data_IF_735237717125
#
_entry.id   IF_735237717125
#
_cell.length_a   1.000
_cell.length_b   1.000
_cell.length_c   1.000
_cell.angle_alpha   90.00
_cell.angle_beta   90.00
_cell.angle_gamma   90.00
#
_symmetry.space_group_name_H-M   'P 1'
#
loop_
_entity.id
_entity.type
_entity.pdbx_description
1 polymer ?
#
# COMPACT_ATOMS: atom_id res chain seq x y z
N UNK A 1 -3.31 12.68 15.96
CA UNK A 1 -4.54 13.01 15.18
C UNK A 1 -6.17 12.67 16.05
N UNK A 2 -6.45 13.66 16.11
CA UNK A 2 -7.97 12.85 17.03
C UNK A 2 -8.93 11.86 15.31
N UNK A 3 -9.44 11.39 16.13
CA UNK A 3 -10.16 10.35 14.75
C UNK A 3 -11.29 11.02 14.25
N UNK A 4 -12.17 12.30 14.45
CA UNK A 4 -12.89 13.35 13.68
C UNK A 4 -11.86 13.70 13.06
N UNK A 5 -10.70 14.11 12.72
CA UNK A 5 -9.62 14.92 11.82
C UNK A 5 -9.11 13.99 11.08
N UNK A 6 -8.80 12.72 11.25
CA UNK A 6 -8.51 12.03 10.02
C UNK A 6 -9.59 11.72 8.59
N UNK A 7 -10.92 11.11 9.45
CA UNK A 7 -11.76 10.99 8.97
C UNK A 7 -12.18 12.53 7.94
N UNK A 8 -12.33 13.23 8.14
CA UNK A 8 -12.72 15.14 8.14
C UNK A 8 -11.55 15.13 6.62
N UNK A 9 -10.64 15.00 7.24
CA UNK A 9 -9.29 15.22 5.78
C UNK A 9 -9.26 14.33 4.57
N UNK A 10 -9.69 12.83 5.41
CA UNK A 10 -10.34 11.50 4.28
C UNK A 10 -10.72 12.19 3.43
N UNK A 11 -12.49 13.03 3.79
CA UNK A 11 -13.06 13.22 3.12
C UNK A 11 -12.88 14.54 2.23
N UNK A 12 -12.27 15.53 2.91
CA UNK A 12 -11.69 16.59 1.96
C UNK A 12 -11.04 16.52 1.00
N UNK A 13 -9.82 15.39 1.03
CA UNK A 13 -9.02 15.03 -0.27
C UNK A 13 -9.94 14.60 -1.14
N UNK A 14 -11.28 13.70 -0.99
CA UNK A 14 -12.26 13.03 -1.59
C UNK A 14 -12.62 14.12 -2.47
N UNK A 15 -12.74 15.48 -2.18
CA UNK A 15 -13.48 16.52 -2.50
C UNK A 15 -12.78 17.24 -3.84
N UNK A 16 -11.67 17.37 -3.57
CA UNK A 16 -10.44 18.31 -4.48
C UNK A 16 -10.60 17.45 -6.08
N UNK A 17 -11.52 16.78 -6.35
CA UNK A 17 -11.44 16.27 -7.57
C UNK A 17 -12.21 17.57 -8.40
N UNK A 18 -11.77 18.45 -8.70
CA UNK A 18 -11.87 19.78 -9.23
C UNK A 18 -10.43 20.33 -10.04
N UNK A 19 -10.55 20.65 -10.98
CA UNK A 19 -8.89 21.07 -11.69
C UNK A 19 -8.15 22.42 -10.91
N UNK A 20 -7.72 22.28 -9.72
CA UNK A 20 -7.04 23.26 -9.81
C UNK A 20 -5.72 23.36 -10.41
N UNK A 21 -5.06 24.47 -10.92
CA UNK A 21 -3.85 24.64 -12.11
C UNK A 21 -2.79 24.29 -11.44
N UNK A 22 -1.71 23.44 -11.51
CA UNK A 22 -0.67 23.32 -11.06
C UNK A 22 0.14 24.27 -10.76
N UNK A 23 0.40 24.38 -9.26
CA UNK A 23 2.02 25.20 -8.73
C UNK A 23 3.22 24.15 -9.07
N UNK A 24 3.94 24.63 -9.94
CA UNK A 24 5.31 24.12 -10.10
C UNK A 24 5.92 23.11 -8.64
N UNK A 25 6.03 22.08 -8.55
CA UNK A 25 6.37 21.25 -7.59
C UNK A 25 7.59 20.58 -7.91
N UNK A 26 8.57 21.84 -8.09
CA UNK A 26 10.09 21.36 -9.13
C UNK A 26 11.53 21.01 -7.47
N UNK A 27 11.10 20.03 -6.52
CA UNK A 27 11.73 20.05 -5.45
C UNK A 27 11.61 18.76 -5.07
N UNK A 28 12.19 17.93 -5.69
CA UNK A 28 12.16 16.42 -4.94
C UNK A 28 13.80 15.90 -5.11
N UNK A 29 14.11 16.00 -4.04
CA UNK A 29 15.80 15.67 -3.77
C UNK A 29 15.92 14.30 -4.58
N UNK A 30 16.55 13.70 -5.98
CA UNK A 30 16.94 12.55 -6.31
C UNK A 30 17.85 11.56 -4.68
N UNK A 31 16.89 11.07 -4.34
CA UNK A 31 17.03 9.93 -3.52
C UNK A 31 17.15 8.54 -4.03
N UNK A 32 18.03 7.91 -4.85
CA UNK A 32 18.47 6.61 -4.80
C UNK A 32 17.80 5.40 -4.73
N UNK A 33 15.89 5.45 -4.86
CA UNK A 33 15.47 4.43 -5.32
C UNK A 33 15.34 4.39 -6.61
N UNK A 34 15.73 3.91 -7.33
CA UNK A 34 15.37 3.14 -8.71
C UNK A 34 13.73 3.19 -9.07
N UNK A 35 13.19 3.82 -10.15
CA UNK A 35 12.07 3.99 -10.01
C UNK A 35 11.10 2.74 -10.50
N UNK A 36 10.27 2.38 -10.70
CA UNK A 36 9.67 0.88 -10.90
C UNK A 36 9.93 0.50 -12.60
N UNK A 37 10.48 0.07 -13.05
CA UNK A 37 10.85 -0.56 -14.55
C UNK A 37 10.09 -1.37 -14.45
N UNK A 38 8.81 -1.07 -15.94
CA UNK A 38 8.54 -1.28 -16.48
C UNK A 38 9.25 -1.84 -17.88
N UNK A 39 9.03 -3.25 -18.32
CA UNK A 39 10.05 -3.76 -19.09
C UNK A 39 9.59 -4.65 -20.00
N UNK A 40 8.90 -4.68 -21.37
CA UNK A 40 9.00 -5.53 -22.33
C UNK A 40 9.73 -6.55 -22.56
N UNK A 41 9.66 -7.99 -22.31
CA UNK A 41 9.99 -8.83 -22.85
C UNK A 41 9.79 -9.88 -23.96
N UNK A 42 10.31 -10.41 -25.03
CA UNK A 42 9.79 -11.38 -25.76
C UNK A 42 9.83 -12.63 -25.48
N UNK A 43 8.55 -13.43 -25.34
CA UNK A 43 8.55 -14.54 -24.90
C UNK A 43 8.58 -15.70 -25.61
N UNK A 44 9.43 -16.56 -25.14
CA UNK A 44 10.38 -18.01 -25.75
C UNK A 44 8.84 -18.67 -27.12
N UNK A 45 9.14 -19.02 -27.96
CA UNK A 45 8.19 -19.45 -29.08
C UNK A 45 7.25 -20.59 -27.94
N UNK A 46 7.82 -21.24 -27.31
CA UNK A 46 7.09 -22.50 -26.35
C UNK A 46 5.83 -21.61 -25.64
N UNK A 47 6.07 -20.52 -25.23
CA UNK A 47 4.74 -20.24 -24.74
C UNK A 47 4.28 -18.84 -25.18
N UNK A 48 4.30 -18.63 -26.56
CA UNK A 48 3.55 -17.88 -27.47
C UNK A 48 2.10 -18.55 -27.88
N UNK A 49 1.80 -19.31 -26.61
CA UNK A 49 0.05 -19.93 -27.20
C UNK A 49 -1.19 -18.80 -26.48
N UNK A 50 -0.95 -17.76 -26.15
CA UNK A 50 -1.59 -16.65 -26.30
C UNK A 50 -2.68 -16.34 -24.85
N UNK A 51 -2.79 -17.66 -23.96
CA UNK A 51 -3.25 -17.37 -22.67
C UNK A 51 -2.29 -16.70 -21.48
N UNK A 52 -3.03 -17.02 -20.55
CA UNK A 52 -2.22 -15.69 -19.14
C UNK A 52 -1.33 -16.94 -18.92
N UNK A 53 -0.23 -16.33 -18.82
CA UNK A 53 1.05 -17.05 -17.75
C UNK A 53 0.89 -17.25 -16.69
N UNK A 54 0.96 -18.36 -15.48
CA UNK A 54 1.22 -19.10 -14.80
C UNK A 54 2.26 -18.43 -14.12
N UNK A 55 2.38 -18.03 -12.72
CA UNK A 55 3.46 -17.65 -11.86
C UNK A 55 4.80 -18.41 -12.03
N UNK A 56 5.57 -19.39 -12.43
CA UNK A 56 6.26 -19.97 -13.10
C UNK A 56 7.01 -19.58 -14.28
N UNK A 57 6.17 -19.34 -14.76
CA UNK A 57 6.07 -18.53 -16.56
C UNK A 57 6.47 -17.35 -16.08
N UNK A 58 5.62 -16.58 -15.51
CA UNK A 58 6.34 -15.53 -15.48
C UNK A 58 7.62 -14.89 -14.64
N UNK A 59 7.99 -15.57 -13.83
CA UNK A 59 9.18 -15.78 -13.01
C UNK A 59 10.38 -16.09 -14.05
N UNK A 60 10.31 -17.11 -14.82
CA UNK A 60 10.96 -17.27 -16.11
C UNK A 60 11.01 -15.62 -16.79
N UNK A 61 9.78 -15.58 -17.43
CA UNK A 61 10.20 -14.59 -18.68
C UNK A 61 10.74 -13.15 -18.15
N UNK A 62 9.98 -12.91 -16.70
CA UNK A 62 10.45 -11.77 -15.91
C UNK A 62 11.68 -11.91 -15.30
N UNK A 63 13.03 -12.48 -15.80
CA UNK A 63 13.93 -12.76 -15.00
C UNK A 63 14.94 -10.89 -14.00
N UNK A 64 14.59 -11.72 -13.05
CA UNK A 64 15.85 -11.10 -11.87
C UNK A 64 16.05 -9.81 -11.83
N UNK A 65 15.81 -8.83 -12.94
CA UNK A 65 16.68 -7.16 -12.55
C UNK A 65 15.92 -6.69 -11.63
N UNK A 66 15.18 -7.24 -11.11
CA UNK A 66 14.09 -6.29 -10.19
C UNK A 66 14.00 -6.58 -8.67
N UNK A 67 14.65 -5.33 -8.27
CA UNK A 67 14.58 -5.46 -6.40
C UNK A 67 13.20 -4.78 -5.90
N UNK A 68 12.22 -5.84 -5.98
CA UNK A 68 10.38 -4.99 -5.76
C UNK A 68 10.07 -6.19 -4.93
N UNK A 69 9.04 -5.77 -4.23
CA UNK A 69 8.44 -7.13 -3.64
C UNK A 69 7.71 -7.69 -4.28
N UNK A 70 7.23 -7.55 -5.33
CA UNK A 70 5.76 -8.22 -6.18
C UNK A 70 6.93 -7.65 -7.89
N UNK A 71 6.51 -9.00 -8.68
CA UNK A 71 6.70 -8.89 -9.76
C UNK A 71 5.62 -9.61 -10.67
N UNK A 72 4.91 -8.81 -11.36
CA UNK A 72 3.62 -9.14 -12.00
C UNK A 72 3.90 -8.89 -14.06
N UNK A 73 3.55 -9.83 -14.20
CA UNK A 73 3.63 -9.81 -15.96
C UNK A 73 2.35 -10.05 -16.37
N UNK A 74 1.67 -9.23 -17.45
CA UNK A 74 1.12 -9.11 -18.42
C UNK A 74 1.28 -9.13 -19.67
N UNK A 75 0.72 -10.13 -20.49
CA UNK A 75 1.01 -10.26 -21.88
C UNK A 75 0.17 -9.28 -22.92
N UNK A 76 1.34 -8.56 -23.27
CA UNK A 76 0.98 -7.50 -24.44
C UNK A 76 0.36 -8.25 -25.46
N UNK A 77 1.00 -8.91 -25.82
CA UNK A 77 0.57 -9.73 -27.45
C UNK A 77 1.04 -11.47 -26.92
N UNK A 78 0.58 -11.99 -28.47
CA UNK A 78 1.36 -13.48 -28.12
C UNK A 78 2.53 -13.35 -28.26
N UNK A 79 3.22 -12.74 -28.59
CA UNK A 79 5.01 -12.60 -28.44
C UNK A 79 5.75 -11.66 -27.42
N UNK A 80 4.68 -10.65 -26.61
CA UNK A 80 5.54 -10.02 -25.44
C UNK A 80 4.39 -10.40 -24.14
N UNK A 81 5.22 -10.17 -23.11
CA UNK A 81 4.91 -9.52 -21.92
C UNK A 81 5.79 -8.36 -21.36
N UNK A 82 5.18 -7.88 -20.58
CA UNK A 82 5.10 -6.67 -20.30
C UNK A 82 5.63 -6.82 -18.56
N UNK A 83 6.74 -6.79 -18.25
CA UNK A 83 6.88 -7.12 -16.55
C UNK A 83 6.91 -5.91 -15.87
N UNK A 84 6.19 -6.11 -14.78
CA UNK A 84 6.12 -4.77 -14.37
C UNK A 84 6.79 -4.84 -12.51
N UNK A 85 7.49 -4.34 -12.30
CA UNK A 85 7.89 -4.19 -10.68
C UNK A 85 6.92 -3.58 -9.83
N UNK A 86 5.91 -3.88 -9.71
CA UNK A 86 5.22 -2.93 -8.34
C UNK A 86 5.84 -2.63 -7.43
N UNK A 87 6.21 -2.01 -6.46
CA UNK A 87 6.88 -1.43 -5.60
C UNK A 87 4.86 -1.53 -4.94
N UNK A 88 4.17 -2.62 -4.40
CA UNK A 88 3.02 -2.61 -3.53
C UNK A 88 2.24 -1.34 -3.54
N UNK A 89 2.20 -0.39 -4.62
CA UNK A 89 1.52 0.52 -4.28
C UNK A 89 -0.18 0.07 -3.47
N UNK A 90 -0.45 -1.24 -3.34
CA UNK A 90 -1.94 -1.51 -2.84
C UNK A 90 -2.01 -1.54 -0.85
N UNK A 91 -2.80 -1.67 -0.91
CA UNK A 91 -3.05 -1.28 0.92
C UNK A 91 -2.86 -2.40 1.63
N UNK A 92 -2.60 -2.00 3.23
CA UNK A 92 -1.91 -3.25 3.77
C UNK A 92 -1.09 -3.18 4.37
N UNK A 93 -0.82 -3.20 5.72
CA UNK A 93 0.63 -3.36 6.40
C UNK A 93 0.96 -5.19 6.50
N UNK A 94 2.57 -4.78 5.84
CA UNK A 94 3.22 -5.59 5.69
C UNK A 94 4.05 -6.48 6.70
N UNK A 95 4.08 -7.71 6.97
CA UNK A 95 4.82 -8.41 7.48
C UNK A 95 6.10 -8.32 7.76
N UNK A 96 7.13 -8.18 8.63
CA UNK A 96 8.31 -8.74 8.31
C UNK A 96 8.80 -9.67 7.57
N UNK A 97 9.66 -9.92 7.08
CA UNK A 97 10.04 -11.48 6.26
C UNK A 97 9.12 -11.56 5.05
N UNK A 98 7.51 -10.64 4.89
CA UNK A 98 7.35 -11.07 3.14
C UNK A 98 7.84 -11.60 2.29
N UNK A 99 7.74 -12.67 1.91
CA UNK A 99 8.25 -13.48 0.77
C UNK A 99 7.07 -12.49 -0.67
N UNK A 100 8.33 -12.17 -1.88
CA UNK A 100 7.95 -12.06 -2.73
C UNK A 100 6.15 -12.65 -3.53
N UNK A 101 5.49 -12.10 -3.73
CA UNK A 101 4.36 -12.88 -4.49
C UNK A 101 4.72 -12.71 -6.02
N UNK A 102 4.92 -13.65 -6.87
CA UNK A 102 4.64 -13.92 -8.09
C UNK A 102 3.19 -14.78 -8.84
N UNK A 103 3.07 -13.87 -9.67
CA UNK A 103 1.55 -13.84 -10.34
C UNK A 103 1.39 -13.78 -11.62
N UNK A 104 0.94 -14.47 -12.71
CA UNK A 104 0.11 -14.44 -13.90
C UNK A 104 -1.01 -13.21 -14.01
N UNK A 105 -0.94 -12.28 -14.77
CA UNK A 105 -2.21 -11.70 -14.85
C UNK A 105 -2.71 -11.64 -16.40
N UNK A 106 -3.99 -11.62 -16.24
CA UNK A 106 -4.13 -10.73 -17.94
C UNK A 106 -4.54 -9.55 -18.36
N UNK A 107 -4.35 -8.82 -17.27
CA UNK A 107 -4.90 -7.02 -17.41
C UNK A 107 -4.12 -6.81 -16.35
N UNK A 108 -3.98 -4.95 -15.98
CA UNK A 108 -3.33 -4.66 -15.07
C UNK A 108 -4.75 -4.88 -13.43
N UNK A 109 -6.21 -4.40 -14.36
CA UNK A 109 -6.66 -4.47 -13.63
C UNK A 109 -6.96 -6.45 -12.46
N UNK A 110 -6.36 -7.58 -13.21
CA UNK A 110 -6.42 -8.29 -12.33
C UNK A 110 -5.18 -8.76 -11.92
N UNK A 111 -4.29 -8.11 -12.05
CA UNK A 111 -3.01 -7.61 -11.72
C UNK A 111 -3.10 -7.34 -9.77
N UNK A 112 -3.82 -5.70 -9.92
CA UNK A 112 -4.56 -5.20 -8.93
C UNK A 112 -5.32 -5.95 -7.84
N UNK A 113 -6.49 -6.87 -8.18
CA UNK A 113 -7.09 -7.27 -7.39
C UNK A 113 -6.39 -8.78 -7.22
N UNK A 114 -5.54 -9.21 -7.33
CA UNK A 114 -4.46 -10.17 -6.96
C UNK A 114 -3.28 -9.97 -6.05
N UNK A 115 -3.19 -8.98 -6.17
CA UNK A 115 -2.24 -7.86 -5.04
C UNK A 115 -3.04 -8.04 -4.16
N UNK A 116 -4.11 -6.79 -4.22
CA UNK A 116 -4.91 -6.30 -2.82
C UNK A 116 -5.24 -7.76 -2.28
N UNK A 117 -5.58 -8.53 -2.91
CA UNK A 117 -6.35 -9.79 -2.01
C UNK A 117 -5.11 -10.33 -1.26
N UNK A 118 -4.00 -10.82 -1.62
CA UNK A 118 -2.44 -10.97 -1.32
C UNK A 118 -2.22 -10.25 -0.43
N UNK A 119 -1.75 -8.92 -0.32
CA UNK A 119 -1.71 -8.06 1.00
C UNK A 119 -2.54 -8.20 1.90
N UNK A 120 -3.72 -8.27 1.90
CA UNK A 120 -5.11 -8.41 3.27
C UNK A 120 -4.93 -9.64 3.92
N UNK A 121 -4.33 -10.64 3.14
CA UNK A 121 -3.96 -12.24 3.78
C UNK A 121 -2.79 -12.03 4.70
N UNK A 122 -2.00 -10.96 3.85
CA UNK A 122 -0.19 -10.77 4.75
C UNK A 122 -0.62 -9.79 5.67
N UNK A 123 -1.40 -8.81 6.10
CA UNK A 123 -1.69 -8.05 6.97
C UNK A 123 -2.26 -8.39 8.10
N UNK A 124 -2.96 -9.48 8.08
CA UNK A 124 -3.41 -10.12 8.97
C UNK A 124 -1.97 -10.64 10.01
N UNK A 125 -1.13 -11.40 9.64
CA UNK A 125 0.16 -11.58 10.21
C UNK A 125 0.86 -10.52 10.60
N UNK A 126 0.49 -9.31 10.01
CA UNK A 126 1.58 -7.91 10.33
C UNK A 126 0.70 -7.32 11.83
N UNK A 127 -0.47 -7.33 11.40
CA UNK A 127 -1.35 -7.49 13.11
C UNK A 127 -1.18 -7.77 13.88
N UNK A 128 -0.65 -9.52 14.02
CA UNK A 128 -0.61 -10.10 15.05
C UNK A 128 1.14 -10.08 15.53
N UNK A 129 1.89 -9.63 14.83
CA UNK A 129 3.03 -9.39 15.17
C UNK A 129 3.03 -8.26 15.72
N UNK A 130 2.75 -7.14 15.41
CA UNK A 130 2.47 -5.94 16.16
C UNK A 130 1.72 -5.76 17.50
N UNK A 131 0.62 -6.68 17.51
CA UNK A 131 0.14 -7.01 18.93
C UNK A 131 1.46 -7.57 19.96
N UNK A 132 1.66 -8.38 19.36
CA UNK A 132 3.12 -9.13 20.27
C UNK A 132 3.95 -8.11 20.39
N UNK A 133 4.75 -7.40 19.38
CA UNK A 133 5.46 -6.47 20.36
C UNK A 133 4.67 -5.19 21.09
N UNK A 134 4.02 -4.84 20.72
CA UNK A 134 2.93 -4.13 21.37
C UNK A 134 2.68 -4.05 23.08
N UNK A 135 2.74 -5.25 23.20
CA UNK A 135 2.40 -6.34 24.34
C UNK A 135 3.60 -6.35 25.09
N UNK A 136 4.86 -6.76 24.11
CA UNK A 136 5.97 -6.80 24.82
C UNK A 136 6.74 -5.85 25.60
N UNK A 137 6.79 -4.40 24.58
CA UNK A 137 6.83 -2.93 24.47
C UNK A 137 5.96 -2.53 26.08
N UNK A 138 5.31 -2.90 26.76
CA UNK A 138 4.19 -2.28 27.66
C UNK A 138 3.40 -1.30 27.25
N UNK A 139 2.67 -1.80 26.06
CA UNK A 139 1.59 -0.87 25.38
C UNK A 139 0.51 -0.74 25.90
N UNK A 140 -0.10 0.07 26.16
CA UNK A 140 -1.72 -0.12 26.61
C UNK A 140 -2.78 -0.78 26.77
N UNK A 141 -3.64 -1.74 27.12
CA UNK A 141 -4.98 -2.29 26.43
C UNK A 141 -5.31 -2.14 25.53
N UNK A 142 -5.88 -0.98 25.37
CA UNK A 142 -6.60 0.13 24.07
C UNK A 142 -5.61 0.00 22.72
N UNK A 143 -4.43 -0.12 23.18
CA UNK A 143 -3.60 -0.43 21.82
C UNK A 143 -3.44 -1.92 21.31
N UNK A 144 -3.29 -2.83 22.65
CA UNK A 144 -3.37 -4.05 21.98
C UNK A 144 -4.56 -4.72 21.67
N UNK A 145 -5.90 -4.19 22.21
CA UNK A 145 -7.15 -4.75 21.13
C UNK A 145 -7.45 -3.96 20.19
N UNK A 146 -7.19 -2.20 19.94
CA UNK A 146 -7.24 -1.71 18.55
C UNK A 146 -6.18 -3.43 17.27
N UNK A 147 -5.18 -3.31 17.59
CA UNK A 147 -4.18 -4.34 16.78
C UNK A 147 -4.90 -5.62 16.64
N UNK A 148 -5.42 -6.39 18.02
CA UNK A 148 -6.49 -7.43 17.80
C UNK A 148 -7.72 -7.50 16.90
N UNK A 149 -7.80 -6.08 16.77
CA UNK A 149 -9.61 -6.15 15.82
C UNK A 149 -8.96 -5.75 14.49
N UNK A 150 -7.89 -5.12 14.52
CA UNK A 150 -7.28 -5.00 13.19
C UNK A 150 -6.99 -6.37 12.37
N UNK A 151 -6.38 -7.28 12.81
CA UNK A 151 -6.19 -8.61 12.40
C UNK A 151 -7.37 -9.54 11.92
N UNK A 152 -8.77 -9.35 12.73
CA UNK A 152 -9.86 -9.67 12.78
C UNK A 152 -10.86 -9.07 11.66
N UNK A 153 -10.27 -7.63 11.20
CA UNK A 153 -10.81 -6.96 9.82
C UNK A 153 -9.79 -7.53 8.75
N UNK A 154 -8.64 -7.54 8.69
CA UNK A 154 -7.99 -7.95 7.53
C UNK A 154 -8.40 -9.63 7.09
N UNK A 155 -8.73 -10.11 8.28
CA UNK A 155 -9.40 -11.57 7.66
C UNK A 155 -10.45 -11.48 7.31
N UNK A 156 -10.95 -10.37 7.42
CA UNK A 156 -12.33 -9.89 6.68
C UNK A 156 -12.25 -9.76 5.45
N UNK A 157 -11.37 -8.72 5.43
CA UNK A 157 -10.89 -8.19 4.00
C UNK A 157 -10.44 -8.89 3.09
N UNK A 158 -9.47 -9.69 3.39
CA UNK A 158 -8.77 -11.34 2.60
C UNK A 158 -9.65 -11.69 2.38
N UNK A 159 -11.04 -12.28 2.98
CA UNK A 159 -12.10 -12.92 2.39
C UNK A 159 -12.88 -12.53 1.06
N UNK A 160 -13.54 -10.74 1.34
CA UNK A 160 -14.21 -10.10 0.52
C UNK A 160 -12.94 -9.58 -0.91
N UNK A 161 -11.54 -9.47 -0.53
CA UNK A 161 -11.31 -9.12 -1.82
C UNK A 161 -10.59 -10.60 -2.75
N UNK A 162 -10.38 -11.63 -1.68
CA UNK A 162 -9.95 -12.99 -2.37
C UNK A 162 -11.13 -13.36 -3.27
N UNK A 163 -12.49 -13.63 -2.94
CA UNK A 163 -14.18 -13.02 -3.18
C UNK A 163 -14.18 -12.62 -4.59
N UNK A 164 -13.87 -11.43 -4.45
CA UNK A 164 -13.85 -10.07 -5.96
C UNK A 164 -13.14 -10.71 -6.58
N UNK A 165 -11.46 -10.76 -6.40
CA UNK A 165 -10.77 -11.68 -7.98
C UNK A 165 -11.06 -12.82 -8.31
N UNK A 166 -11.59 -13.80 -7.16
CA UNK A 166 -12.38 -15.47 -8.09
C UNK A 166 -13.42 -14.96 -9.10
N UNK A 167 -14.18 -14.31 -8.36
CA UNK A 167 -14.87 -13.36 -9.79
C UNK A 167 -14.49 -13.10 -11.28
N UNK A 168 -14.03 -12.47 -11.06
CA UNK A 168 -13.00 -12.51 -12.06
C UNK A 168 -11.56 -13.46 -13.29
N UNK A 169 -12.13 -14.41 -12.30
CA UNK A 169 -10.95 -15.47 -12.58
C UNK A 169 -9.60 -15.21 -12.49
N UNK A 170 -9.45 -14.42 -11.56
CA UNK A 170 -7.97 -14.58 -10.58
C UNK A 170 -7.82 -15.07 -9.59
N UNK A 171 -6.28 -15.84 -10.16
CA UNK A 171 -5.69 -16.73 -8.55
C UNK A 171 -4.75 -15.49 -7.88
N UNK A 172 -5.25 -15.76 -6.82
CA UNK A 172 -4.49 -15.17 -5.31
C UNK A 172 -3.33 -16.01 -5.35
N UNK A 173 -2.32 -15.53 -4.61
CA UNK A 173 -0.87 -16.39 -4.38
C UNK A 173 -1.09 -16.17 -3.00
N UNK A 174 -0.58 -17.20 -2.31
CA UNK A 174 0.40 -17.78 -1.04
C UNK A 174 0.69 -16.74 -0.14
N UNK A 175 0.35 -16.35 0.76
CA UNK A 175 1.01 -15.55 1.68
C UNK A 175 2.40 -16.61 2.23
N UNK A 176 3.53 -15.83 1.99
CA UNK A 176 4.71 -16.76 2.48
C UNK A 176 5.35 -15.31 3.49
N UNK A 177 5.77 -15.75 4.74
CA UNK A 177 7.13 -14.72 5.29
C UNK A 177 7.61 -15.51 5.97
N UNK A 178 9.00 -15.40 6.22
CA UNK A 178 10.16 -15.76 6.93
C UNK A 178 9.73 -15.27 8.27
N UNK A 179 10.21 -16.39 9.79
CA UNK A 179 10.46 -15.96 10.47
C UNK A 179 11.13 -14.77 11.00
N UNK A 180 10.51 -13.62 11.57
CA UNK A 180 11.67 -12.41 12.05
C UNK A 180 12.00 -12.44 13.35
N UNK A 181 13.28 -11.52 13.64
CA UNK A 181 13.23 -11.54 15.46
C UNK A 181 12.20 -10.60 15.49
N UNK A 182 11.64 -10.27 16.72
CA UNK A 182 11.09 -9.02 17.41
C UNK A 182 11.60 -7.93 17.51
N UNK A 183 11.27 -7.12 16.93
CA UNK A 183 11.56 -5.80 16.58
C UNK A 183 12.18 -4.89 18.20
N UNK A 184 13.19 -4.25 18.44
CA UNK A 184 13.12 -3.51 19.41
C UNK A 184 12.28 -1.86 19.40
N UNK A 185 12.04 -1.37 20.55
CA UNK A 185 11.31 0.01 20.54
C UNK A 185 11.18 0.96 19.28
N UNK A 186 12.61 1.41 18.97
CA UNK A 186 12.56 1.87 17.47
C UNK A 186 12.54 1.71 16.48
N UNK A 187 12.81 0.37 16.11
CA UNK A 187 12.49 -0.08 14.99
C UNK A 187 10.88 -0.62 14.81
N UNK A 188 10.00 -1.08 16.19
CA UNK A 188 8.86 -0.69 16.19
C UNK A 188 8.33 0.72 15.68
N UNK A 189 8.91 1.78 16.21
CA UNK A 189 8.87 2.97 15.55
C UNK A 189 8.95 3.41 14.40
N UNK A 190 10.10 2.77 13.87
CA UNK A 190 10.08 3.21 12.21
C UNK A 190 9.50 2.19 11.18
N UNK A 191 8.78 1.18 11.64
CA UNK A 191 8.50 0.76 10.84
C UNK A 191 6.62 1.05 11.12
N UNK A 192 6.07 1.54 12.18
CA UNK A 192 4.72 2.21 12.52
C UNK A 192 4.47 3.59 11.36
N UNK A 193 5.79 4.36 11.89
CA UNK A 193 6.43 5.20 10.89
C UNK A 193 5.88 5.06 8.68
N UNK A 194 6.24 4.05 8.59
CA UNK A 194 6.09 3.77 7.29
C UNK A 194 5.11 2.75 7.06
N UNK A 195 4.67 2.07 7.75
CA UNK A 195 3.56 0.80 7.03
C UNK A 195 2.42 1.78 7.96
N UNK A 196 2.67 1.98 8.98
CA UNK A 196 1.00 2.29 9.50
C UNK A 196 0.80 3.89 9.19
N UNK A 197 1.71 4.47 9.83
CA UNK A 197 1.49 6.55 9.08
C UNK A 197 1.34 6.83 7.99
N UNK A 198 2.40 6.39 7.26
CA UNK A 198 1.96 6.84 5.61
C UNK A 198 0.97 5.73 4.98
N UNK A 199 1.58 4.39 5.06
CA UNK A 199 0.96 3.46 4.09
C UNK A 199 -0.66 3.31 4.19
N UNK A 200 -0.76 2.50 5.37
CA UNK A 200 -2.26 2.26 6.19
C UNK A 200 -3.14 3.82 5.83
N UNK A 201 -2.56 5.07 6.46
CA UNK A 201 -3.39 6.22 5.87
C UNK A 201 -3.63 6.62 3.98
N UNK A 202 -2.70 6.47 2.98
CA UNK A 202 -2.73 6.22 1.69
C UNK A 202 -3.80 4.77 1.86
N UNK A 203 -3.77 3.54 2.40
CA UNK A 203 -4.75 2.59 1.96
C UNK A 203 -5.90 2.97 2.06
N UNK A 204 -6.36 3.95 3.51
CA UNK A 204 -7.73 4.27 3.75
C UNK A 204 -8.12 5.50 3.13
N UNK A 205 -7.59 6.37 2.33
CA UNK A 205 -7.20 7.08 0.90
C UNK A 205 -8.10 6.78 0.25
N UNK A 206 -7.45 5.57 -0.98
CA UNK A 206 -7.79 4.39 -1.52
C UNK A 206 -9.11 3.91 -1.45
N UNK A 207 -9.39 3.09 -0.56
CA UNK A 207 -10.20 2.08 -0.25
C UNK A 207 -11.51 3.58 -0.14
N UNK A 208 -11.34 4.65 0.48
CA UNK A 208 -12.89 5.35 0.59
C UNK A 208 -12.95 5.76 -0.79
N UNK A 209 -11.79 6.26 -1.90
CA UNK A 209 -11.99 6.69 -3.09
C UNK A 209 -12.69 5.43 -3.78
N UNK A 210 -12.00 4.37 -4.03
CA UNK A 210 -12.77 2.63 -4.91
C UNK A 210 -14.38 3.01 -4.43
N UNK A 211 -14.44 2.84 -2.71
CA UNK A 211 -15.74 2.89 -2.42
C UNK A 211 -16.56 3.73 -3.30
N UNK A 212 -16.43 5.05 -3.33
CA UNK A 212 -17.22 6.16 -3.84
C UNK A 212 -17.06 6.29 -5.63
N UNK A 213 -16.41 6.15 -6.22
CA UNK A 213 -15.73 5.82 -7.48
C UNK A 213 -15.30 4.65 -8.31
N UNK A 214 -15.78 3.87 -8.12
CA UNK A 214 -14.94 2.58 -8.92
C UNK A 214 -16.52 2.66 -9.69
N UNK A 215 -16.35 1.88 -10.96
CA UNK A 215 -17.48 1.68 -11.91
C UNK A 215 -18.06 0.42 -11.47
N UNK A 216 -17.07 -0.34 -11.41
CA UNK A 216 -17.04 -1.91 -11.42
C UNK A 216 -18.43 -1.88 -9.92
N UNK A 217 -19.47 -2.39 -9.87
CA UNK A 217 -19.71 -2.35 -8.68
C UNK A 217 -19.91 -3.49 -7.65
N UNK A 218 -19.10 -4.41 -8.17
CA UNK A 218 -18.54 -5.53 -7.36
C UNK A 218 -17.49 -4.97 -6.56
N UNK A 219 -16.33 -4.21 -6.93
CA UNK A 219 -15.25 -3.75 -6.70
C UNK A 219 -15.59 -1.96 -5.52
N UNK A 220 -16.63 -1.29 -6.00
CA UNK A 220 -17.53 -0.63 -5.05
C UNK A 220 -17.85 -1.12 -3.72
N UNK A 221 -18.85 -2.46 -3.69
CA UNK A 221 -19.38 -3.42 -2.44
C UNK A 221 -18.20 -3.74 -1.91
N UNK A 222 -17.28 -4.16 -2.64
CA UNK A 222 -16.07 -5.09 -1.72
C UNK A 222 -15.59 -3.52 -0.85
N UNK A 223 -15.08 -2.44 -1.72
CA UNK A 223 -14.50 -1.47 -0.66
C UNK A 223 -15.27 -0.92 0.14
N UNK A 224 -16.55 -0.34 -0.02
CA UNK A 224 -17.86 0.29 0.93
C UNK A 224 -17.88 -0.70 2.17
N UNK A 225 -17.01 -1.91 1.82
CA UNK A 225 -17.08 -2.48 3.59
C UNK A 225 -16.00 -2.95 4.28
N UNK A 226 -14.77 -2.45 3.16
CA UNK A 226 -13.34 -2.29 3.67
C UNK A 226 -13.14 -1.26 4.55
N UNK A 227 -12.85 -0.12 3.71
CA UNK A 227 -12.74 1.64 4.00
C UNK A 227 -13.14 2.15 5.29
N UNK A 228 -14.46 1.42 5.76
CA UNK A 228 -14.33 2.20 7.38
C UNK A 228 -13.39 1.46 8.29
N UNK A 229 -12.77 0.23 8.23
CA UNK A 229 -11.78 -0.31 8.66
C UNK A 229 -10.95 0.12 8.05
N UNK A 230 -10.06 0.33 7.16
CA UNK A 230 -8.92 0.65 6.86
C UNK A 230 -8.23 2.30 7.67
N UNK A 231 -9.61 3.14 7.76
CA UNK A 231 -9.62 4.79 8.79
C UNK A 231 -9.22 4.03 10.05
N UNK A 232 -10.20 3.12 10.50
CA UNK A 232 -9.20 2.43 12.05
C UNK A 232 -8.08 2.24 12.40
N UNK A 233 -7.34 1.48 10.81
CA UNK A 233 -6.43 1.18 10.96
C UNK A 233 -5.23 2.13 11.23
N UNK A 234 -5.29 2.77 10.13
CA UNK A 234 -4.44 4.50 10.17
C UNK A 234 -4.59 5.49 11.28
N UNK A 235 -5.96 5.09 12.08
CA UNK A 235 -6.02 5.79 13.48
C UNK A 235 -5.21 4.93 14.84
N UNK A 236 -5.19 4.01 14.07
CA UNK A 236 -4.50 2.81 15.26
C UNK A 236 -3.15 3.20 14.88
N UNK A 237 -2.88 3.16 13.64
CA UNK A 237 -1.28 3.52 13.65
C UNK A 237 -0.35 5.04 14.32
N UNK A 238 -1.62 6.22 14.26
CA UNK A 238 -1.22 7.30 14.39
C UNK A 238 -1.57 7.03 16.31
N UNK A 239 -2.43 6.09 16.78
CA UNK A 239 -2.03 6.31 18.19
C UNK A 239 -1.23 5.53 18.75
N UNK A 240 -0.26 4.35 17.81
CA UNK A 240 1.06 3.94 18.26
C UNK A 240 1.90 5.23 18.23
N UNK A 241 1.81 5.68 17.16
CA UNK A 241 3.46 6.70 17.13
C UNK A 241 2.94 7.93 18.08
N UNK A 242 2.23 8.41 18.34
CA UNK A 242 1.98 9.27 19.82
C UNK A 242 2.59 8.37 20.93
N UNK A 243 1.79 7.09 21.04
CA UNK A 243 2.64 6.26 22.32
C UNK A 243 3.82 6.09 22.64
N UNK A 244 4.32 5.74 21.06
CA UNK A 244 5.94 5.79 21.22
C UNK A 244 7.01 6.70 21.45
N UNK A 245 6.61 8.03 20.39
CA UNK A 245 7.29 8.96 20.67
C UNK A 245 8.05 9.61 21.94
N UNK A 246 7.34 9.80 22.96
CA UNK A 246 7.97 10.14 24.14
C UNK A 246 9.09 9.27 24.91
N UNK A 247 8.97 8.03 24.03
CA UNK A 247 9.50 7.00 24.74
C UNK A 247 11.41 6.82 23.79
N UNK A 248 11.03 7.53 22.74
CA UNK A 248 12.44 7.54 21.96
C UNK A 248 13.16 8.99 22.64
N UNK A 249 14.66 8.32 22.13
CA UNK A 249 15.55 9.70 22.81
C UNK A 249 15.01 10.24 21.00
N UNK A 250 16.39 11.84 21.37
CA UNK A 250 16.33 13.16 20.65
C UNK A 250 16.62 11.99 18.72
N UNK A 251 17.55 11.83 18.96
CA UNK A 251 18.15 11.30 17.52
C UNK A 251 17.13 9.99 16.73
N UNK A 252 16.42 9.15 17.60
CA UNK A 252 14.68 7.64 17.16
C UNK A 252 14.25 8.60 16.37
N UNK A 253 14.01 9.91 17.34
CA UNK A 253 12.82 10.37 16.49
C UNK A 253 13.22 11.32 15.29
N UNK A 254 14.24 12.03 15.24
CA UNK A 254 14.53 12.48 14.21
C UNK A 254 14.89 11.45 13.13
N UNK A 255 15.27 10.32 13.24
CA UNK A 255 15.48 8.88 12.13
C UNK A 255 14.02 8.86 11.78
N UNK A 256 12.75 8.03 13.10
CA UNK A 256 11.24 8.55 12.32
C UNK A 256 10.81 9.08 11.59
N UNK A 257 11.10 10.36 11.75
CA UNK A 257 10.83 11.43 11.05
C UNK A 257 11.09 11.51 9.57
N UNK A 258 12.37 11.10 9.26
CA UNK A 258 13.30 10.77 7.96
C UNK A 258 12.77 9.67 7.68
N UNK A 259 12.27 8.29 8.24
CA UNK A 259 11.71 7.47 7.55
C UNK A 259 10.54 7.38 6.84
N UNK A 260 9.72 8.26 8.00
CA UNK A 260 8.46 8.79 7.35
C UNK A 260 8.39 9.67 6.21
N UNK A 261 9.24 10.67 5.90
CA UNK A 261 9.24 11.26 4.70
C UNK A 261 9.94 10.26 3.45
N UNK A 262 10.95 9.59 3.70
CA UNK A 262 11.17 9.00 2.98
C UNK A 262 10.14 7.57 2.30
N UNK A 263 9.29 7.01 2.94
CA UNK A 263 8.41 6.51 2.49
C UNK A 263 7.18 7.27 1.87
N UNK A 264 6.90 8.64 2.40
CA UNK A 264 6.04 9.43 1.54
C UNK A 264 7.13 9.96 0.07
N UNK A 265 7.92 9.93 0.11
CA UNK A 265 8.07 10.19 -1.52
C UNK A 265 8.45 9.25 -2.33
N UNK A 266 8.86 7.82 -1.60
CA UNK A 266 8.89 6.57 -2.19
C UNK A 266 7.38 6.20 -2.69
N UNK A 267 6.29 6.58 -2.16
CA UNK A 267 4.66 6.43 -2.29
C UNK A 267 4.81 7.48 -3.71
N UNK A 268 5.13 8.64 -3.35
CA UNK A 268 4.93 9.69 -5.12
C UNK A 268 5.60 9.00 -6.02
N UNK A 269 6.52 8.32 -5.37
CA UNK A 269 7.29 7.62 -6.98
C UNK A 269 6.60 6.43 -7.42
N UNK A 270 6.04 5.71 -6.75
CA UNK A 270 5.44 4.57 -6.87
C UNK A 270 4.03 4.84 -7.50
N UNK A 271 3.31 5.89 -7.49
CA UNK A 271 2.28 6.39 -7.74
C UNK A 271 2.45 6.92 -9.51
N UNK A 272 3.00 7.12 -9.87
CA UNK A 272 3.65 7.33 -11.30
C UNK A 272 3.14 6.15 -12.21
N UNK A 273 3.35 4.88 -11.83
CA UNK A 273 2.45 3.90 -12.59
C UNK A 273 0.92 4.04 -12.77
N UNK A 274 0.67 3.96 -14.69
CA UNK A 274 -0.44 4.23 -14.56
C UNK A 274 -0.82 2.67 -15.22
N UNK A 275 -2.25 2.24 -14.83
CA UNK A 275 -2.92 1.65 -15.19
C UNK A 275 -3.59 2.31 -16.39
N UNK A 276 -4.31 1.21 -17.63
CA UNK A 276 -4.89 2.23 -18.51
C UNK A 276 -6.03 2.54 -17.87
N UNK A 277 -6.49 3.66 -18.67
CA UNK A 277 -7.77 4.49 -17.86
C UNK A 277 -9.09 3.73 -18.02
N UNK A 278 -9.07 2.97 -18.41
CA UNK A 278 -10.65 1.88 -18.58
C UNK A 278 -10.45 1.36 -17.42
N UNK A 279 -9.09 0.54 -16.84
CA UNK A 279 -8.71 -0.65 -15.56
C UNK A 279 -8.88 0.40 -14.41
N UNK A 280 -8.45 1.42 -14.60
CA UNK A 280 -8.44 2.66 -13.24
C UNK A 280 -9.90 3.07 -13.18
N UNK A 281 -10.31 3.22 -14.18
CA UNK A 281 -12.39 3.97 -13.78
C UNK A 281 -12.68 2.65 -12.94
N UNK A 282 -12.53 1.20 -13.14
CA UNK A 282 -13.33 -0.06 -13.24
C UNK A 282 -12.85 -0.17 -11.49
N UNK A 283 -11.66 0.49 -10.97
CA UNK A 283 -10.92 0.07 -10.03
C UNK A 283 -11.24 1.46 -8.96
N UNK A 284 -11.54 2.52 -9.56
CA UNK A 284 -12.09 3.50 -8.86
C UNK A 284 -10.67 4.91 -8.10
N UNK A 285 -9.35 4.11 -9.55
CA UNK A 285 -8.09 4.69 -8.85
C UNK A 285 -7.76 5.90 -9.01
N UNK A 286 -7.19 6.71 -8.60
CA UNK A 286 -6.64 8.26 -8.84
C UNK A 286 -5.99 7.75 -10.28
N UNK A 287 -5.98 8.87 -11.10
CA UNK A 287 -5.31 9.39 -12.16
C UNK A 287 -3.85 9.62 -11.58
N UNK A 288 -2.60 10.03 -12.57
CA UNK A 288 -1.19 10.71 -11.89
C UNK A 288 -1.63 11.76 -11.18
N UNK A 289 -2.54 12.98 -11.74
CA UNK A 289 -2.45 14.30 -10.95
C UNK A 289 -3.11 14.07 -9.84
N UNK A 290 -4.26 13.67 -9.71
CA UNK A 290 -4.57 13.17 -8.87
C UNK A 290 -4.48 12.49 -7.93
N UNK A 291 -3.76 11.40 -8.20
CA UNK A 291 -2.64 10.74 -6.84
C UNK A 291 -1.62 11.99 -6.22
N UNK A 292 -1.02 12.28 -7.15
CA UNK A 292 0.06 13.85 -6.55
C UNK A 292 -0.69 14.27 -6.21
N UNK A 293 -1.74 15.14 -5.86
CA UNK A 293 -2.66 16.29 -5.08
C UNK A 293 -2.87 15.26 -3.83
N UNK A 294 -3.54 14.16 -3.78
CA UNK A 294 -3.83 13.72 -2.48
C UNK A 294 -2.43 13.12 -1.98
N UNK A 295 -1.38 12.79 -2.57
CA UNK A 295 -0.17 12.47 -1.89
C UNK A 295 0.69 13.82 -1.19
N UNK A 296 0.49 14.64 -1.87
CA UNK A 296 0.72 15.85 -1.17
C UNK A 296 -0.10 16.63 0.15
N UNK A 297 -1.65 16.47 0.07
CA UNK A 297 -2.55 16.32 1.37
C UNK A 297 -2.33 15.90 2.43
N UNK A 298 -1.80 14.62 1.71
CA UNK A 298 -0.98 13.45 2.95
C UNK A 298 0.45 13.62 3.65
N UNK A 299 0.88 14.17 2.82
CA UNK A 299 2.20 14.96 3.39
C UNK A 299 1.94 16.31 4.11
N UNK A 300 1.02 17.35 3.88
CA UNK A 300 0.78 18.61 4.47
C UNK A 300 0.18 18.09 6.36
N UNK A 301 -1.24 17.10 5.76
CA UNK A 301 -1.59 15.84 6.99
C UNK A 301 -0.59 15.50 8.45
N UNK A 302 0.63 14.98 7.40
CA UNK A 302 1.71 14.41 8.03
C UNK A 302 2.62 15.64 9.30
N UNK A 303 2.60 16.51 8.04
CA UNK A 303 3.91 17.85 8.90
C UNK A 303 2.47 17.86 9.86
N UNK A 304 1.51 18.39 9.85
CA UNK A 304 1.15 18.94 11.17
C UNK A 304 0.31 18.39 12.24
N UNK A 305 0.57 16.87 12.01
CA UNK A 305 0.35 16.16 13.35
C UNK A 305 2.06 15.81 13.94
N UNK A 306 3.04 16.07 13.25
CA UNK A 306 3.96 16.21 14.09
C UNK A 306 4.71 17.99 14.20
N UNK A 307 3.90 18.10 15.65
CA UNK A 307 4.02 20.05 15.89
C UNK A 307 5.58 20.01 15.45
N UNK A 308 6.66 19.36 16.07
CA UNK A 308 7.97 19.73 15.79
C UNK A 308 8.31 20.17 14.69
N UNK A 309 7.45 20.23 13.66
CA UNK A 309 8.40 20.76 11.96
C UNK A 309 8.75 22.14 11.84
N UNK A 310 8.02 22.79 13.22
CA UNK A 310 8.00 24.22 13.14
C UNK A 310 9.12 25.33 12.86
N UNK A 311 10.22 24.35 13.41
CA UNK A 311 11.55 24.91 13.35
C UNK A 311 12.76 24.67 12.91
N UNK A 312 12.21 24.65 10.99
CA UNK A 312 13.39 23.67 10.07
C UNK A 312 12.18 24.78 8.83
N UNK A 313 11.97 25.83 8.81
CA UNK A 313 11.41 26.29 7.63
C UNK A 313 12.64 27.59 7.38
#
# INVERSE_FOLDING_TARGET
MRAASLQRLLQAVLLVGTPFALADCSSCPDNGVSPPVSKSHAVSPDLAGGGPLDAQQCEQVCQVEFAGPVVTCVRESAESVLCLTQPAACEGRRPIGLKRAVHGARTGFDCHLAESAWLEAASVDAFRILRRELRAAGAPRRLLRAASRSARDERRHARIAGALARRFGVVVPVVEADAAPRRSLPELALENAIEGCVRETWGALIALRQASRASDAGVRTAMSRIAPDEVRHAELAWAIDRWLSPRLNAEQRREVRRARRAALAALASELRLELPATERTRLGLPGRDEAAVMCAELGRLIARESPQFADLA
#
